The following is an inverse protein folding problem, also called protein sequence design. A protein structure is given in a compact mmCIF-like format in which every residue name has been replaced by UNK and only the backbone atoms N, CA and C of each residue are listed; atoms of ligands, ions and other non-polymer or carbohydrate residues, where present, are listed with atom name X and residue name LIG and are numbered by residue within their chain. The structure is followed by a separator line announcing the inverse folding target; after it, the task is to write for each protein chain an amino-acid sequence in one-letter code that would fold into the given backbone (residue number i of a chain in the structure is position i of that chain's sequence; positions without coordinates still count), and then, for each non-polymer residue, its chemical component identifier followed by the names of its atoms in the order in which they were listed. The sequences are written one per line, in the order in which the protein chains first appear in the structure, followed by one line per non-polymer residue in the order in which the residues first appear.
data_IF_950817025162
#
_entry.id   IF_950817025162
#
_cell.length_a   1.000
_cell.length_b   1.000
_cell.length_c   1.000
_cell.angle_alpha   90.00
_cell.angle_beta   90.00
_cell.angle_gamma   90.00
#
_symmetry.space_group_name_H-M   'P 1'
#
loop_
_entity.id
_entity.type
_entity.pdbx_description
1 polymer ?
#
# COMPACT_ATOMS: atom_id res chain seq x y z
N UNK A 1 -1.74 3.19 -23.44
CA UNK A 1 -3.02 3.75 -23.13
C UNK A 1 -3.78 2.73 -22.45
N UNK A 2 -5.16 3.21 -21.79
CA UNK A 2 -5.37 2.11 -20.75
C UNK A 2 -5.83 0.76 -21.84
N UNK A 3 -5.89 1.20 -23.00
CA UNK A 3 -6.64 -0.22 -23.65
C UNK A 3 -4.93 -0.89 -23.85
N UNK A 4 -4.04 -0.28 -24.04
CA UNK A 4 -2.65 -1.03 -23.87
C UNK A 4 -2.82 -2.27 -22.71
N UNK A 5 -2.78 -1.30 -21.58
CA UNK A 5 -2.50 -1.58 -20.09
C UNK A 5 -3.44 -2.91 -20.32
N UNK A 6 -4.52 -2.85 -20.23
CA UNK A 6 -5.66 -4.05 -20.12
C UNK A 6 -5.22 -5.27 -21.16
N UNK A 7 -4.95 -5.20 -22.51
CA UNK A 7 -4.78 -6.19 -23.30
C UNK A 7 -3.48 -6.88 -22.32
N UNK A 8 -1.97 -6.31 -22.58
CA UNK A 8 -0.76 -6.63 -21.68
C UNK A 8 -1.16 -7.15 -20.64
N UNK A 9 -2.17 -7.00 -19.79
CA UNK A 9 -2.76 -7.93 -18.37
C UNK A 9 -1.78 -6.78 -17.15
N UNK A 10 -1.93 -5.65 -17.32
CA UNK A 10 -0.65 -4.94 -16.39
C UNK A 10 -1.67 -4.42 -15.15
N UNK A 11 -1.69 -4.96 -14.50
CA UNK A 11 -2.93 -4.54 -13.34
C UNK A 11 -2.03 -3.41 -12.85
N UNK A 12 -1.22 -3.45 -12.26
CA UNK A 12 -0.72 -2.15 -11.91
C UNK A 12 -0.56 -0.70 -12.69
N UNK A 13 -0.20 -0.87 -14.00
CA UNK A 13 -0.36 -0.10 -14.83
C UNK A 13 -1.83 0.05 -14.76
N UNK A 14 -2.75 -0.14 -15.20
CA UNK A 14 -4.06 -0.37 -14.82
C UNK A 14 -4.98 0.41 -13.87
N UNK A 15 -4.39 0.24 -12.82
CA UNK A 15 -4.57 0.80 -11.67
C UNK A 15 -4.36 2.45 -11.68
N UNK A 16 -2.88 2.54 -11.98
CA UNK A 16 -2.11 3.60 -11.92
C UNK A 16 -3.17 4.74 -12.75
N UNK A 17 -3.25 4.09 -13.98
CA UNK A 17 -3.91 4.92 -14.89
C UNK A 17 -5.23 5.02 -14.50
N UNK A 18 -6.06 4.32 -14.09
CA UNK A 18 -7.37 4.73 -13.90
C UNK A 18 -7.15 5.49 -12.51
N UNK A 19 -6.26 5.78 -11.63
CA UNK A 19 -5.94 6.56 -10.62
C UNK A 19 -5.68 7.86 -10.73
N UNK A 20 -4.58 8.10 -12.20
CA UNK A 20 -4.37 9.46 -12.27
C UNK A 20 -5.23 10.08 -13.36
N UNK A 21 -6.11 9.83 -13.89
CA UNK A 21 -7.34 10.58 -14.76
C UNK A 21 -8.27 11.03 -14.19
N UNK A 22 -9.23 11.91 -14.41
CA UNK A 22 -10.43 12.06 -14.02
C UNK A 22 -11.59 11.15 -14.47
N UNK A 23 -13.00 11.04 -14.15
CA UNK A 23 -14.42 10.15 -14.40
C UNK A 23 -14.25 10.37 -15.58
N UNK A 24 -14.80 11.49 -16.37
CA UNK A 24 -14.83 11.05 -17.61
C UNK A 24 -13.95 11.09 -18.42
N UNK A 25 -12.57 11.01 -18.26
CA UNK A 25 -11.57 10.63 -19.11
C UNK A 25 -11.83 9.11 -19.06
N UNK A 26 -11.81 8.53 -18.00
CA UNK A 26 -11.90 6.96 -17.74
C UNK A 26 -13.23 6.80 -18.36
N UNK A 27 -14.30 7.26 -18.57
CA UNK A 27 -15.54 7.03 -19.11
C UNK A 27 -15.43 6.66 -20.64
N UNK A 28 -14.55 8.02 -21.02
CA UNK A 28 -14.37 7.60 -22.46
C UNK A 28 -13.20 6.96 -23.06
N UNK A 29 -12.49 6.16 -22.33
CA UNK A 29 -11.65 5.44 -22.70
C UNK A 29 -12.09 4.26 -22.42
N UNK A 30 -12.99 4.09 -21.05
CA UNK A 30 -14.38 2.77 -21.60
C UNK A 30 -15.13 2.33 -22.40
N UNK A 31 -15.43 3.56 -22.74
CA UNK A 31 -16.56 4.01 -24.10
C UNK A 31 -15.75 3.23 -25.37
N UNK A 32 -14.70 3.34 -25.73
CA UNK A 32 -13.40 2.33 -26.36
C UNK A 32 -13.54 1.56 -26.46
N UNK A 33 -13.86 0.61 -25.53
CA UNK A 33 -13.35 -0.54 -25.19
C UNK A 33 -14.26 -1.84 -25.73
N UNK A 34 -13.88 -2.86 -25.68
CA UNK A 34 -15.23 -3.78 -26.12
C UNK A 34 -16.10 -3.88 -24.56
N UNK A 35 -16.79 -5.00 -24.48
CA UNK A 35 -17.75 -5.21 -23.32
C UNK A 35 -16.50 -5.52 -22.37
N UNK A 36 -15.11 -6.65 -22.36
CA UNK A 36 -14.55 -7.19 -21.60
C UNK A 36 -13.68 -6.31 -20.97
N UNK A 37 -12.93 -5.65 -22.19
CA UNK A 37 -11.70 -5.04 -21.19
C UNK A 37 -12.50 -3.48 -20.45
N UNK A 38 -13.77 -3.08 -20.89
CA UNK A 38 -14.26 -2.24 -20.02
C UNK A 38 -14.64 -2.48 -18.92
N UNK A 39 -15.09 -3.80 -18.87
CA UNK A 39 -16.07 -4.63 -17.62
C UNK A 39 -14.92 -4.57 -16.39
N UNK A 40 -13.18 -5.23 -16.97
CA UNK A 40 -12.31 -5.13 -15.84
C UNK A 40 -11.83 -4.09 -15.84
N UNK A 41 -11.59 -3.06 -16.49
CA UNK A 41 -11.09 -2.02 -15.54
C UNK A 41 -11.77 -1.03 -15.08
N UNK A 42 -13.32 -0.98 -15.38
CA UNK A 42 -14.27 -0.80 -14.07
C UNK A 42 -14.57 -1.05 -13.03
N UNK A 43 -14.44 -3.08 -12.70
CA UNK A 43 -14.07 -3.44 -11.91
C UNK A 43 -12.91 -2.97 -10.94
N UNK A 44 -11.67 -2.58 -11.53
CA UNK A 44 -10.31 -2.03 -10.74
C UNK A 44 -11.07 -0.30 -9.80
N UNK A 45 -12.28 0.31 -9.93
CA UNK A 45 -12.39 1.22 -9.98
C UNK A 45 -13.43 1.18 -8.33
N UNK A 46 -12.76 1.85 -7.46
CA UNK A 46 -13.34 2.03 -5.73
C UNK A 46 -14.67 1.97 -5.99
N UNK A 47 -15.75 1.54 -5.21
CA UNK A 47 -17.09 1.61 -5.37
C UNK A 47 -17.63 3.49 -5.70
N UNK A 48 -16.82 4.34 -5.32
CA UNK A 48 -17.26 5.81 -5.25
C UNK A 48 -17.14 6.02 -6.95
N UNK A 49 -15.41 6.15 -7.22
CA UNK A 49 -15.24 6.43 -8.54
C UNK A 49 -16.17 5.68 -9.57
N UNK A 50 -16.55 4.19 -9.28
CA UNK A 50 -17.20 3.45 -10.37
C UNK A 50 -18.49 3.99 -10.63
N UNK A 51 -19.37 4.42 -9.47
CA UNK A 51 -20.22 5.13 -9.54
C UNK A 51 -20.25 6.90 -10.39
N UNK A 52 -19.05 7.13 -10.17
CA UNK A 52 -18.98 8.77 -10.81
C UNK A 52 -18.86 8.30 -12.25
N UNK A 53 -17.70 7.45 -12.45
CA UNK A 53 -17.28 6.80 -14.08
C UNK A 53 -18.37 6.40 -14.47
N UNK A 54 -19.95 5.52 -14.08
CA UNK A 54 -20.83 5.16 -14.32
C UNK A 54 -22.30 6.28 -14.66
N UNK A 55 -21.74 7.39 -14.45
CA UNK A 55 -22.44 8.56 -14.37
C UNK A 55 -21.88 9.14 -15.85
N UNK A 56 -21.19 9.01 -16.18
CA UNK A 56 -20.26 10.23 -17.20
C UNK A 56 -20.37 8.95 -18.04
N UNK A 57 -20.65 7.64 -18.15
CA UNK A 57 -20.71 6.83 -19.55
C UNK A 57 -21.91 6.98 -20.11
N UNK A 58 -21.95 7.06 -21.65
CA UNK A 58 -23.28 7.07 -22.20
C UNK A 58 -24.12 6.00 -22.16
N UNK A 59 -25.33 5.77 -22.31
CA UNK A 59 -25.88 4.69 -21.62
C UNK A 59 -25.68 2.79 -22.34
N UNK A 60 -25.41 3.26 -23.82
CA UNK A 60 -24.44 2.48 -24.28
C UNK A 60 -24.10 1.76 -23.98
N UNK A 61 -22.48 2.30 -23.61
CA UNK A 61 -21.70 2.11 -22.65
C UNK A 61 -21.87 1.80 -21.55
N UNK A 62 -23.09 2.15 -20.52
CA UNK A 62 -22.85 1.85 -19.80
C UNK A 62 -23.80 0.26 -19.24
N UNK A 63 -24.74 0.31 -20.26
CA UNK A 63 -25.27 -1.46 -20.75
C UNK A 63 -24.23 -2.16 -21.15
N UNK A 64 -22.73 -1.70 -22.01
CA UNK A 64 -21.96 -2.68 -21.98
C UNK A 64 -21.31 -3.16 -21.02
N UNK A 65 -20.80 -2.03 -20.16
CA UNK A 65 -19.88 -2.59 -18.61
C UNK A 65 -20.55 -3.39 -18.51
N UNK A 66 -22.19 -2.96 -18.09
CA UNK A 66 -22.93 -4.30 -17.37
C UNK A 66 -22.97 -5.67 -17.83
N UNK A 67 -22.87 -6.18 -19.08
CA UNK A 67 -23.10 -6.96 -19.87
C UNK A 67 -21.20 -7.48 -19.93
N UNK A 68 -20.30 -6.75 -19.52
CA UNK A 68 -19.13 -7.36 -19.87
C UNK A 68 -18.75 -8.38 -18.07
N UNK A 69 -19.41 -7.07 -17.09
CA UNK A 69 -19.48 -7.69 -15.93
C UNK A 69 -20.25 -9.02 -15.72
N UNK A 70 -20.52 -9.27 -16.76
CA UNK A 70 -21.84 -11.08 -16.99
C UNK A 70 -21.06 -12.08 -17.29
N UNK A 71 -20.09 -11.32 -18.15
CA UNK A 71 -19.35 -12.69 -19.19
C UNK A 71 -18.20 -12.78 -18.68
N UNK A 72 -18.18 -14.21 -19.42
CA UNK A 72 -16.80 -15.02 -19.28
C UNK A 72 -15.54 -14.92 -18.76
N UNK A 73 -15.29 -14.27 -19.95
CA UNK A 73 -14.26 -13.51 -20.65
C UNK A 73 -13.60 -12.69 -19.28
N UNK A 74 -14.26 -11.80 -18.34
CA UNK A 74 -14.19 -11.29 -16.91
C UNK A 74 -13.41 -12.38 -16.10
N UNK A 75 -14.06 -13.45 -16.01
CA UNK A 75 -13.29 -14.66 -15.69
C UNK A 75 -12.21 -15.06 -15.85
N UNK A 76 -12.30 -15.50 -17.03
CA UNK A 76 -10.88 -15.21 -17.76
C UNK A 76 -9.40 -14.69 -17.33
N UNK A 77 -10.33 -13.21 -17.71
CA UNK A 77 -9.35 -12.24 -17.60
C UNK A 77 -8.60 -12.38 -15.56
N UNK A 78 -9.54 -12.46 -14.56
CA UNK A 78 -8.96 -12.40 -13.48
C UNK A 78 -9.07 -13.59 -13.22
N UNK A 79 -8.88 -15.28 -13.61
CA UNK A 79 -8.23 -16.10 -13.30
C UNK A 79 -6.84 -16.14 -13.73
N UNK A 80 -6.41 -15.64 -15.07
CA UNK A 80 -4.97 -14.75 -14.91
C UNK A 80 -4.14 -14.27 -14.42
N UNK A 81 -5.03 -13.11 -13.55
CA UNK A 81 -4.08 -12.06 -12.85
C UNK A 81 -3.27 -12.94 -11.91
N UNK A 82 -2.26 -11.66 -11.14
CA UNK A 82 -1.38 -12.86 -10.20
C UNK A 82 -1.96 -13.18 -8.27
N UNK A 83 -1.86 -13.45 -7.74
CA UNK A 83 -2.71 -13.58 -6.34
C UNK A 83 -2.73 -12.73 -5.77
N UNK A 84 -1.99 -12.11 -5.35
CA UNK A 84 -1.92 -10.82 -4.99
C UNK A 84 -2.25 -9.97 -5.31
N UNK A 85 -2.61 -9.45 -6.56
CA UNK A 85 -3.00 -8.56 -7.54
C UNK A 85 -4.99 -8.50 -7.47
N UNK A 86 -5.44 -9.76 -7.34
CA UNK A 86 -6.58 -10.53 -7.19
C UNK A 86 -6.95 -10.27 -5.57
N UNK A 87 -6.06 -10.43 -5.19
CA UNK A 87 -6.48 -10.23 -3.73
C UNK A 87 -6.65 -8.58 -3.02
N UNK A 88 -5.76 -7.93 -3.43
CA UNK A 88 -5.87 -6.24 -3.88
C UNK A 88 -7.32 -5.65 -4.15
N UNK A 89 -7.86 -6.09 -5.52
CA UNK A 89 -8.54 -6.15 -6.58
C UNK A 89 -9.67 -6.06 -5.01
N UNK A 90 -9.80 -7.66 -4.94
CA UNK A 90 -11.20 -7.97 -3.95
C UNK A 90 -11.27 -7.97 -2.33
N UNK A 91 -10.57 -6.79 -2.32
CA UNK A 91 -10.02 -5.70 -0.91
C UNK A 91 -11.18 -5.04 -0.47
N UNK A 92 -11.58 -4.28 -1.26
CA UNK A 92 -12.69 -3.11 -1.45
C UNK A 92 -13.91 -3.73 -2.05
N UNK A 93 -14.02 -4.89 -2.95
CA UNK A 93 -14.98 -5.30 -3.60
C UNK A 93 -15.98 -6.11 -2.40
N UNK A 94 -17.14 -5.46 -2.55
CA UNK A 94 -18.53 -6.15 -1.74
C UNK A 94 -18.76 -7.82 -1.56
N UNK A 95 -18.85 -7.88 -0.43
CA UNK A 95 -18.68 -9.57 0.04
C UNK A 95 -19.36 -10.40 -1.00
N UNK A 96 -20.54 -10.16 -1.77
CA UNK A 96 -21.30 -10.96 -2.75
C UNK A 96 -20.52 -11.07 -4.30
N UNK A 97 -19.80 -10.44 -4.61
CA UNK A 97 -19.04 -9.91 -5.83
C UNK A 97 -17.71 -10.35 -5.81
N UNK A 98 -17.19 -10.80 -4.00
CA UNK A 98 -15.86 -11.29 -4.14
C UNK A 98 -15.91 -12.98 -3.75
N UNK A 99 -16.91 -13.02 -3.37
CA UNK A 99 -17.73 -15.03 -3.43
C UNK A 99 -17.82 -15.27 -4.89
N UNK A 100 -18.50 -14.77 -5.52
CA UNK A 100 -18.39 -14.61 -7.49
C UNK A 100 -17.27 -14.87 -7.77
N UNK A 101 -16.63 -13.78 -7.71
CA UNK A 101 -15.06 -14.19 -8.62
C UNK A 101 -14.63 -15.24 -8.08
N UNK A 102 -14.31 -15.41 -6.78
CA UNK A 102 -13.69 -16.56 -6.29
C UNK A 102 -14.15 -18.12 -6.26
N UNK A 103 -15.26 -18.11 -6.69
CA UNK A 103 -16.27 -18.68 -6.72
C UNK A 103 -15.95 -19.26 -8.71
N UNK A 104 -15.87 -18.49 -9.51
CA UNK A 104 -15.34 -18.38 -10.67
C UNK A 104 -13.67 -19.01 -10.88
N UNK A 105 -12.69 -18.63 -9.84
CA UNK A 105 -10.98 -19.43 -10.38
C UNK A 105 -11.34 -20.95 -10.12
N UNK A 106 -10.41 -21.19 -11.04
CA UNK A 106 -10.13 -22.40 -10.67
C UNK A 106 -9.83 -23.36 -9.50
N UNK A 107 -9.61 -24.35 -8.68
CA UNK A 107 -9.06 -25.06 -7.47
C UNK A 107 -7.81 -24.29 -7.35
N UNK A 108 -6.95 -23.56 -7.79
CA UNK A 108 -5.00 -23.27 -7.38
C UNK A 108 -5.51 -22.12 -7.19
N UNK A 109 -6.01 -21.02 -8.33
CA UNK A 109 -6.51 -19.70 -7.96
C UNK A 109 -7.22 -19.27 -6.56
N UNK A 110 -8.19 -19.94 -6.55
CA UNK A 110 -8.90 -19.64 -5.68
C UNK A 110 -8.32 -20.24 -4.05
N UNK A 111 -7.42 -21.15 -4.10
CA UNK A 111 -6.92 -21.36 -3.05
C UNK A 111 -5.45 -20.53 -2.67
N UNK A 112 -4.92 -19.96 -3.66
CA UNK A 112 -3.75 -18.81 -2.94
C UNK A 112 -4.53 -17.79 -3.28
N UNK A 113 -5.21 -17.05 -4.18
CA UNK A 113 -5.89 -15.95 -3.75
C UNK A 113 -6.82 -15.88 -2.09
N UNK A 114 -7.57 -17.03 -1.74
CA UNK A 114 -8.32 -16.93 -0.80
C UNK A 114 -7.28 -17.20 1.16
N UNK A 115 -5.88 -17.46 0.20
CA UNK A 115 -4.77 -18.10 1.65
C UNK A 115 -4.42 -16.06 1.77
N UNK A 116 -4.25 -15.52 0.97
CA UNK A 116 -4.02 -14.26 1.14
C UNK A 116 -5.15 -12.96 1.55
N UNK A 117 -6.12 -13.42 1.38
CA UNK A 117 -7.26 -12.89 1.54
C UNK A 117 -7.72 -13.17 3.15
N UNK A 118 -6.79 -14.20 3.76
CA UNK A 118 -7.01 -14.67 4.82
C UNK A 118 -6.38 -13.80 6.18
N UNK A 119 -5.16 -13.84 5.64
CA UNK A 119 -4.27 -12.59 6.21
C UNK A 119 -4.81 -11.46 7.29
N UNK A 120 -4.02 -10.96 8.06
CA UNK A 120 -4.18 -9.49 8.73
C UNK A 120 -4.29 -8.52 7.60
N UNK A 121 -5.49 -7.29 7.92
CA UNK A 121 -5.03 -6.20 6.64
C UNK A 121 -3.56 -5.27 7.21
N UNK A 122 -3.24 -4.75 6.17
CA UNK A 122 -2.25 -4.05 6.41
C UNK A 122 -0.59 -5.42 6.85
N UNK A 123 -0.97 -6.73 7.02
CA UNK A 123 0.30 -7.33 6.72
C UNK A 123 0.67 -7.93 5.78
N UNK A 124 2.18 -8.12 5.98
CA UNK A 124 3.03 -8.55 4.53
C UNK A 124 1.95 -9.75 3.87
N UNK A 125 1.48 -11.09 4.62
CA UNK A 125 0.87 -11.72 4.09
C UNK A 125 -0.13 -11.80 3.17
N UNK A 126 -0.67 -10.05 2.97
CA UNK A 126 -1.83 -9.20 2.21
C UNK A 126 -0.93 -8.58 1.12
N UNK A 127 0.22 -8.70 0.64
CA UNK A 127 0.54 -8.17 -0.23
C UNK A 127 2.21 -9.30 -0.67
N UNK A 128 2.24 -9.98 -0.31
CA UNK A 128 3.10 -11.31 -1.00
C UNK A 128 2.50 -12.28 -1.52
N UNK A 129 3.39 -12.11 -3.02
CA UNK A 129 3.11 -13.43 -3.97
C UNK A 129 3.21 -15.01 -3.46
N UNK A 130 2.55 -15.75 -3.60
CA UNK A 130 2.75 -17.45 -3.17
C UNK A 130 3.39 -18.08 -4.54
N UNK A 131 3.38 -17.29 -5.32
CA UNK A 131 4.09 -18.12 -6.48
C UNK A 131 5.52 -17.51 -7.03
N UNK A 132 5.98 -18.78 -6.01
CA UNK A 132 7.92 -18.58 -5.64
C UNK A 132 8.37 -19.80 -6.29
N UNK A 133 9.49 -20.09 -6.67
CA UNK A 133 10.39 -20.90 -7.11
C UNK A 133 11.48 -21.51 -5.81
N UNK A 134 10.81 -22.22 -4.83
CA UNK A 134 11.51 -22.35 -4.04
C UNK A 134 13.08 -23.51 -4.42
N UNK A 135 13.87 -23.49 -3.86
CA UNK A 135 14.86 -24.41 -4.55
C UNK A 135 15.50 -25.63 -2.86
N UNK A 136 15.58 -26.99 -2.71
CA UNK A 136 16.55 -27.63 -2.32
C UNK A 136 17.63 -27.18 -2.41
N UNK A 137 18.48 -27.33 -1.08
CA UNK A 137 19.85 -27.10 -0.77
C UNK A 137 20.71 -27.85 -1.12
N UNK A 138 20.30 -29.05 -1.87
CA UNK A 138 21.12 -30.47 -2.15
C UNK A 138 21.28 -30.35 -3.57
N UNK A 139 20.24 -29.35 -4.12
CA UNK A 139 20.58 -29.47 -5.95
C UNK A 139 22.15 -29.08 -6.27
N UNK A 140 22.71 -29.73 -7.32
CA UNK A 140 23.13 -28.73 -8.31
C UNK A 140 22.90 -27.34 -9.12
N UNK A 141 23.74 -26.63 -9.42
CA UNK A 141 23.14 -25.28 -9.97
C UNK A 141 22.35 -26.05 -11.43
N UNK A 142 23.31 -26.88 -11.69
CA UNK A 142 22.27 -27.49 -12.97
C UNK A 142 20.92 -27.84 -12.79
N UNK A 143 20.89 -28.79 -11.75
CA UNK A 143 19.26 -29.03 -11.19
C UNK A 143 18.37 -27.95 -11.00
N UNK A 144 19.33 -26.63 -10.31
CA UNK A 144 18.56 -25.34 -9.66
C UNK A 144 18.09 -24.71 -11.14
N UNK A 145 18.94 -24.74 -11.89
CA UNK A 145 18.41 -23.78 -13.15
C UNK A 145 17.37 -24.42 -14.01
N UNK A 146 17.62 -26.22 -14.26
CA UNK A 146 16.40 -26.91 -14.56
C UNK A 146 14.95 -26.33 -13.83
N UNK A 147 14.62 -26.49 -12.76
CA UNK A 147 14.05 -26.28 -11.97
C UNK A 147 13.49 -25.16 -12.41
N UNK A 148 14.07 -23.96 -12.08
CA UNK A 148 13.90 -22.73 -12.82
C UNK A 148 13.60 -22.19 -14.24
N UNK A 149 13.80 -23.25 -14.89
CA UNK A 149 13.00 -22.83 -16.60
C UNK A 149 11.74 -24.24 -16.37
N UNK A 150 11.66 -24.60 -15.42
CA UNK A 150 10.63 -25.70 -15.80
C UNK A 150 8.99 -24.94 -15.20
N UNK A 151 9.58 -24.34 -13.86
CA UNK A 151 8.35 -23.06 -12.70
C UNK A 151 8.86 -21.71 -12.87
N UNK A 152 10.00 -21.18 -13.49
CA UNK A 152 9.96 -19.96 -13.56
C UNK A 152 9.43 -19.27 -14.48
N UNK A 153 8.53 -19.99 -15.75
CA UNK A 153 7.13 -19.07 -16.27
C UNK A 153 6.04 -18.78 -15.33
N UNK A 154 5.63 -19.38 -14.30
CA UNK A 154 4.41 -19.67 -13.32
C UNK A 154 5.23 -18.36 -12.03
N UNK A 155 5.62 -18.06 -11.84
CA UNK A 155 6.82 -17.57 -11.00
C UNK A 155 6.42 -16.20 -11.17
N UNK A 156 5.98 -15.27 -9.86
CA UNK A 156 6.46 -13.57 -9.92
C UNK A 156 7.64 -13.18 -10.41
N UNK A 157 8.95 -14.07 -9.60
CA UNK A 157 10.11 -13.55 -10.04
C UNK A 157 11.19 -14.85 -10.11
N UNK A 158 11.84 -15.04 -11.03
CA UNK A 158 13.75 -15.85 -10.81
C UNK A 158 14.44 -15.23 -10.35
N UNK A 159 14.21 -14.01 -10.21
CA UNK A 159 15.68 -13.31 -9.87
C UNK A 159 16.47 -13.61 -8.45
N UNK A 160 15.65 -13.68 -7.33
CA UNK A 160 15.56 -14.22 -5.57
C UNK A 160 14.94 -15.53 -5.96
N UNK A 161 15.61 -16.77 -5.35
CA UNK A 161 15.05 -18.02 -5.36
C UNK A 161 15.61 -18.13 -3.94
N UNK A 162 14.36 -18.45 -3.20
CA UNK A 162 14.25 -19.30 -1.62
C UNK A 162 14.79 -20.44 -1.80
N UNK A 163 15.99 -20.89 -0.93
CA UNK A 163 16.39 -22.07 -0.76
C UNK A 163 15.54 -22.72 0.59
N UNK A 164 15.10 -23.71 0.86
CA UNK A 164 14.69 -24.67 1.91
C UNK A 164 14.75 -25.96 1.84
N UNK A 165 15.01 -26.40 3.17
CA UNK A 165 15.10 -27.40 3.70
C UNK A 165 13.66 -28.74 3.80
N UNK A 166 13.93 -30.06 3.84
CA UNK A 166 12.71 -30.87 3.62
C UNK A 166 11.89 -30.63 4.18
N UNK A 167 11.82 -30.16 4.99
CA UNK A 167 9.96 -29.08 5.78
C UNK A 167 9.74 -28.16 5.27
N UNK A 168 10.36 -27.51 4.38
CA UNK A 168 10.30 -26.16 3.69
C UNK A 168 10.40 -25.20 4.69
N UNK A 169 11.28 -25.62 5.63
CA UNK A 169 11.72 -23.91 6.49
C UNK A 169 12.60 -23.67 5.36
N UNK A 170 12.78 -21.87 5.48
CA UNK A 170 13.65 -21.15 4.96
C UNK A 170 15.14 -20.94 5.37
N UNK A 171 16.07 -21.34 4.35
CA UNK A 171 17.56 -21.59 4.49
C UNK A 171 18.60 -20.64 4.36
N UNK A 172 17.89 -20.28 3.40
CA UNK A 172 18.47 -18.79 2.75
C UNK A 172 17.75 -18.48 1.28
N UNK A 173 18.49 -17.65 0.71
CA UNK A 173 17.81 -16.88 -0.94
C UNK A 173 19.19 -17.40 -1.48
N UNK A 174 19.25 -17.80 -2.81
CA UNK A 174 20.61 -17.72 -4.05
C UNK A 174 19.80 -16.66 -5.37
N UNK A 175 20.58 -15.64 -5.48
CA UNK A 175 20.27 -15.29 -6.62
C UNK A 175 20.68 -15.62 -8.07
N UNK A 176 20.17 -15.58 -9.20
CA UNK A 176 19.72 -16.42 -10.28
C UNK A 176 21.25 -15.91 -10.74
N UNK A 177 21.76 -15.02 -11.05
CA UNK A 177 22.78 -14.54 -11.56
C UNK A 177 24.01 -15.42 -10.32
N UNK A 178 24.23 -15.74 -9.73
CA UNK A 178 25.16 -16.75 -8.54
C UNK A 178 24.68 -17.97 -9.67
N UNK A 179 23.88 -18.45 -9.88
CA UNK A 179 23.34 -19.52 -10.69
C UNK A 179 24.10 -20.02 -11.95
N UNK A 180 24.24 -18.73 -13.23
CA UNK A 180 24.31 -18.53 -13.96
C UNK A 180 25.60 -18.58 -14.20
N UNK A 181 26.80 -17.95 -13.06
CA UNK A 181 28.24 -17.63 -13.30
C UNK A 181 28.78 -19.06 -12.80
N UNK A 182 28.18 -19.70 -11.90
CA UNK A 182 29.22 -20.91 -10.97
C UNK A 182 28.97 -22.10 -11.92
N UNK A 183 29.60 -23.18 -11.51
CA UNK A 183 30.14 -24.27 -12.44
C UNK A 183 28.47 -24.97 -12.00
N UNK A 184 28.31 -26.23 -13.38
CA UNK A 184 26.93 -26.87 -13.12
C UNK A 184 26.74 -28.08 -12.07
N UNK A 185 28.41 -28.58 -11.66
CA UNK A 185 28.35 -29.06 -10.50
C UNK A 185 28.12 -28.53 -9.26
N UNK A 186 28.46 -27.23 -8.62
CA UNK A 186 28.27 -26.86 -7.68
C UNK A 186 27.18 -27.22 -7.00
N UNK A 187 27.17 -27.22 -5.27
CA UNK A 187 25.97 -27.39 -4.62
C UNK A 187 24.80 -25.54 -4.41
N UNK A 188 23.91 -25.75 -4.67
CA UNK A 188 23.52 -24.17 -4.10
C UNK A 188 23.22 -24.47 -2.37
N UNK A 189 23.43 -25.13 -1.89
CA UNK A 189 24.35 -24.83 -0.54
C UNK A 189 25.30 -23.85 -0.55
N UNK A 190 26.61 -23.64 -1.28
CA UNK A 190 27.56 -23.58 -1.69
C UNK A 190 27.75 -21.91 -2.01
N UNK A 191 26.57 -21.61 -2.53
CA UNK A 191 26.07 -20.29 -3.03
C UNK A 191 25.19 -19.40 -2.21
N UNK A 192 24.27 -20.07 -1.17
CA UNK A 192 23.13 -19.45 -0.63
C UNK A 192 23.80 -18.46 0.63
N UNK A 193 23.15 -17.46 0.23
CA UNK A 193 23.25 -16.49 1.70
C UNK A 193 22.36 -16.70 3.29
N UNK A 194 23.24 -17.86 3.51
CA UNK A 194 22.40 -18.01 5.15
C UNK A 194 21.69 -16.95 6.03
N UNK A 195 20.43 -16.95 6.92
CA UNK A 195 20.18 -15.75 7.44
C UNK A 195 19.74 -15.02 7.02
N UNK A 196 18.79 -14.82 5.41
CA UNK A 196 18.19 -13.55 4.80
C UNK A 196 17.50 -12.79 5.41
N UNK A 197 17.69 -11.75 5.26
CA UNK A 197 16.37 -10.85 5.94
C UNK A 197 14.73 -11.87 5.17
N UNK A 198 13.98 -11.74 6.76
CA UNK A 198 12.71 -12.14 6.39
C UNK A 198 11.74 -11.39 7.31
N UNK A 199 10.71 -11.63 6.67
CA UNK A 199 9.28 -11.16 7.34
C UNK A 199 8.02 -12.12 7.39
N UNK A 200 7.52 -12.31 8.71
CA UNK A 200 6.14 -13.42 8.99
C UNK A 200 5.15 -12.59 8.36
N UNK A 201 4.22 -13.48 7.95
CA UNK A 201 3.43 -13.03 7.02
C UNK A 201 2.29 -12.26 7.55
N UNK A 202 2.54 -12.13 9.46
CA UNK A 202 1.60 -11.15 10.08
C UNK A 202 2.55 -10.25 10.11
N UNK A 203 3.41 -10.18 10.33
CA UNK A 203 4.36 -8.70 10.60
C UNK A 203 3.54 -7.45 9.46
N UNK A 204 3.56 -6.17 9.41
CA UNK A 204 3.05 -5.18 9.40
C UNK A 204 4.13 -4.92 7.72
N UNK A 205 3.40 -5.02 6.77
CA UNK A 205 4.27 -4.50 5.16
C UNK A 205 4.66 -3.25 5.57
N UNK A 206 4.52 -2.24 5.53
CA UNK A 206 5.69 -0.65 5.90
C UNK A 206 6.62 -1.26 6.70
N UNK A 207 7.19 -2.17 8.02
CA UNK A 207 7.98 -2.84 8.53
C UNK A 207 8.54 -3.60 7.45
N UNK A 208 7.98 -4.71 6.94
CA UNK A 208 8.79 -5.30 6.11
C UNK A 208 9.15 -4.44 4.68
N UNK A 209 8.64 -3.27 4.11
CA UNK A 209 9.06 -2.46 3.23
C UNK A 209 10.29 -1.71 3.55
N UNK A 210 10.60 -1.10 4.95
CA UNK A 210 11.40 -0.38 5.34
C UNK A 210 12.58 -1.71 5.88
N UNK A 211 12.55 -3.03 6.09
CA UNK A 211 13.32 -3.56 6.03
C UNK A 211 14.06 -3.86 4.85
N UNK A 212 13.35 -4.30 3.40
CA UNK A 212 14.11 -4.12 2.46
C UNK A 212 14.95 -3.37 2.09
N UNK A 213 14.25 -1.97 2.39
CA UNK A 213 15.08 -0.93 2.50
C UNK A 213 16.51 -0.39 2.71
N UNK A 214 16.34 -0.76 4.18
CA UNK A 214 17.76 -0.70 5.17
C UNK A 214 18.74 -1.81 4.45
N UNK A 215 17.97 -3.40 3.69
CA UNK A 215 19.10 -4.48 3.88
C UNK A 215 19.62 -4.15 2.24
N UNK A 216 18.59 -3.54 1.50
CA UNK A 216 18.60 -3.09 -0.02
C UNK A 216 18.28 -4.82 -0.59
N UNK A 217 17.39 -5.25 -0.15
CA UNK A 217 17.04 -6.23 -0.73
C UNK A 217 15.80 -6.12 -2.04
N UNK A 218 15.50 -6.88 -3.09
CA UNK A 218 14.33 -6.71 -4.22
C UNK A 218 13.14 -7.35 -3.71
N UNK A 219 14.00 -8.46 -3.06
CA UNK A 219 12.44 -9.62 -2.75
C UNK A 219 12.81 -9.59 -1.05
N UNK A 220 11.77 -9.73 -0.85
CA UNK A 220 11.75 -10.29 0.49
C UNK A 220 10.84 -11.76 0.86
N UNK A 221 11.94 -12.41 1.06
CA UNK A 221 11.36 -13.86 1.64
C UNK A 221 10.13 -13.80 2.97
N UNK A 222 9.39 -14.50 2.81
CA UNK A 222 7.87 -14.40 3.92
C UNK A 222 7.74 -15.83 4.36
N UNK A 223 7.43 -16.28 5.85
CA UNK A 223 7.47 -17.32 6.26
C UNK A 223 6.42 -17.34 7.40
N UNK A 224 5.62 -18.40 7.20
CA UNK A 224 4.74 -18.67 8.36
C UNK A 224 4.99 -18.43 9.83
N UNK A 225 4.74 -19.05 10.75
CA UNK A 225 4.58 -19.09 12.30
C UNK A 225 5.80 -20.66 12.68
N UNK A 226 5.76 -21.08 11.58
CA UNK A 226 6.84 -22.47 11.61
C UNK A 226 7.82 -22.03 10.89
N UNK A 227 8.20 -21.12 10.55
CA UNK A 227 9.59 -20.68 9.48
C UNK A 227 9.36 -21.15 8.16
N UNK A 228 8.31 -21.66 7.88
CA UNK A 228 8.12 -21.98 6.53
C UNK A 228 7.96 -20.99 5.17
N UNK A 229 8.68 -21.18 4.19
CA UNK A 229 8.22 -20.42 3.00
C UNK A 229 6.78 -20.12 2.48
N UNK A 230 6.17 -18.97 2.77
CA UNK A 230 4.55 -18.86 2.24
C UNK A 230 4.88 -18.09 1.14
N UNK A 231 5.97 -17.28 1.02
CA UNK A 231 5.86 -16.34 -0.30
C UNK A 231 6.81 -15.27 -0.15
N UNK A 232 7.02 -14.44 -1.58
CA UNK A 232 7.94 -13.34 -1.84
C UNK A 232 7.50 -12.07 -1.41
N UNK A 233 7.45 -11.36 -0.92
CA UNK A 233 7.28 -9.58 -0.90
C UNK A 233 8.27 -8.98 -2.06
N UNK A 234 7.76 -8.19 -2.73
CA UNK A 234 8.53 -7.40 -3.77
C UNK A 234 8.77 -5.89 -3.47
N UNK A 235 9.62 -5.64 -4.38
CA UNK A 235 10.40 -4.04 -4.30
C UNK A 235 9.22 -3.64 -4.59
N UNK A 236 8.41 -3.70 -5.95
CA UNK A 236 7.20 -3.22 -6.87
C UNK A 236 6.16 -2.45 -5.31
N UNK A 237 5.88 -3.92 -4.61
CA UNK A 237 4.60 -3.80 -4.05
C UNK A 237 5.45 -2.55 -2.37
N UNK A 238 6.60 -3.35 -2.01
CA UNK A 238 7.11 -2.58 -1.29
C UNK A 238 6.77 -0.87 -1.66
N UNK A 239 7.13 -0.26 -2.79
CA UNK A 239 7.21 1.24 -2.76
C UNK A 239 5.56 1.45 -2.68
N UNK A 240 5.13 0.79 -3.63
CA UNK A 240 3.54 1.51 -3.29
C UNK A 240 2.69 1.11 -1.41
N UNK A 241 3.32 0.18 -0.58
CA UNK A 241 3.16 0.22 0.38
C UNK A 241 3.55 1.42 1.76
N UNK A 242 4.71 1.76 0.90
CA UNK A 242 5.43 3.22 1.28
C UNK A 242 4.61 4.54 0.73
N UNK A 243 4.53 4.59 0.03
CA UNK A 243 3.84 5.90 -0.49
C UNK A 243 2.31 5.59 -0.05
N UNK A 244 1.55 4.66 0.09
CA UNK A 244 0.35 4.72 0.70
C UNK A 244 0.46 5.42 2.13
N UNK A 245 1.53 4.84 3.15
CA UNK A 245 1.57 5.02 4.24
C UNK A 245 2.12 6.55 4.47
N UNK A 246 3.02 6.98 3.58
CA UNK A 246 3.24 8.77 3.49
C UNK A 246 2.08 9.32 3.38
N UNK A 247 1.04 8.72 2.60
CA UNK A 247 0.52 9.46 2.24
C UNK A 247 -0.96 10.00 2.89
N UNK A 248 -1.19 8.53 4.02
CA UNK A 248 -2.22 8.35 5.09
C UNK A 248 -1.40 9.55 6.22
N UNK A 249 0.26 9.66 6.74
CA UNK A 249 0.42 10.08 7.44
C UNK A 249 0.59 11.72 7.02
N UNK A 250 0.53 12.23 5.98
CA UNK A 250 0.66 13.35 5.32
C UNK A 250 -1.12 14.00 5.69
N UNK A 251 -1.55 13.02 5.39
CA UNK A 251 -3.53 13.50 5.47
C UNK A 251 -3.79 13.72 7.01
N UNK A 252 -3.08 12.73 7.85
CA UNK A 252 -3.30 12.40 9.63
C UNK A 252 -2.73 14.52 10.12
N UNK A 253 -1.40 14.39 9.70
CA UNK A 253 -1.02 15.64 10.34
C UNK A 253 -1.48 17.00 9.79
N UNK A 254 -2.32 17.28 8.64
CA UNK A 254 -2.99 18.17 8.01
C UNK A 254 -4.70 18.16 9.46
N UNK A 255 -4.65 17.33 9.77
CA UNK A 255 -5.89 17.32 10.66
C UNK A 255 -7.10 16.44 9.90
N UNK A 256 -6.70 15.69 8.53
CA UNK A 256 -7.49 15.12 7.60
C UNK A 256 -7.73 13.67 7.70
N UNK A 257 -9.00 13.05 7.43
CA UNK A 257 -8.82 11.67 7.38
C UNK A 257 -8.23 11.07 6.19
N UNK A 258 -7.80 10.31 5.85
CA UNK A 258 -6.85 9.92 4.58
C UNK A 258 -8.10 9.59 3.82
N UNK A 259 -7.77 9.79 2.69
CA UNK A 259 -8.45 9.94 1.92
C UNK A 259 -7.94 8.68 0.64
N UNK A 260 -8.21 7.65 0.38
CA UNK A 260 -7.50 6.33 -0.64
C UNK A 260 -7.86 6.77 -2.28
N UNK A 261 -8.91 7.93 -2.65
CA UNK A 261 -9.35 7.78 -4.01
C UNK A 261 -8.61 9.33 -4.65
N UNK A 262 -8.89 10.37 -5.93
CA UNK A 262 -8.55 10.94 -6.46
C UNK A 262 -8.96 12.29 -5.92
N UNK A 263 -8.09 13.20 -5.53
CA UNK A 263 -8.57 14.67 -5.27
C UNK A 263 -9.62 14.80 -5.61
N UNK A 264 -9.27 15.18 -7.08
CA UNK A 264 -10.53 15.52 -8.25
C UNK A 264 -11.38 14.52 -8.32
N UNK A 265 -11.69 13.61 -7.89
CA UNK A 265 -12.71 12.42 -8.57
C UNK A 265 -13.69 12.60 -6.98
N UNK A 266 -13.25 13.53 -5.76
CA UNK A 266 -13.64 13.00 -4.62
C UNK A 266 -14.90 14.18 -4.88
N UNK A 267 -16.19 13.78 -4.79
CA UNK A 267 -17.34 15.01 -4.92
C UNK A 267 -16.80 15.97 -3.41
N UNK A 268 -17.46 17.09 -3.58
CA UNK A 268 -17.33 18.24 -2.23
C UNK A 268 -18.04 17.58 -1.09
N UNK A 269 -18.92 16.87 -1.03
CA UNK A 269 -19.57 16.21 0.21
C UNK A 269 -18.74 14.70 0.62
N UNK A 270 -17.98 14.28 0.57
CA UNK A 270 -17.23 13.58 0.32
C UNK A 270 -16.02 14.24 1.48
N UNK A 271 -14.94 15.12 0.43
CA UNK A 271 -13.71 15.91 1.22
C UNK A 271 -14.32 16.57 2.63
N UNK A 272 -15.97 17.71 2.14
CA UNK A 272 -16.12 17.78 3.99
C UNK A 272 -16.34 17.23 4.80
N UNK A 273 -17.11 15.87 4.50
CA UNK A 273 -17.33 14.44 5.91
C UNK A 273 -15.74 14.77 6.40
N UNK A 274 -14.73 14.10 5.03
CA UNK A 274 -13.09 13.75 5.48
C UNK A 274 -13.31 14.23 6.95
N UNK A 275 -13.13 15.91 6.81
CA UNK A 275 -12.32 16.51 7.52
C UNK A 275 -13.62 17.23 8.29
N UNK A 276 -14.77 16.92 8.70
CA UNK A 276 -15.82 17.68 9.26
C UNK A 276 -15.59 17.21 10.54
N UNK A 277 -15.22 15.69 10.97
CA UNK A 277 -15.05 15.38 12.47
C UNK A 277 -13.78 16.01 12.69
N UNK A 278 -12.69 16.43 12.49
CA UNK A 278 -11.67 16.81 12.68
C UNK A 278 -11.56 18.40 13.13
N UNK A 279 -12.18 19.07 11.88
CA UNK A 279 -12.08 20.49 11.95
C UNK A 279 -13.64 20.77 13.19
N UNK A 280 -14.50 20.01 13.38
CA UNK A 280 -15.27 19.88 14.65
C UNK A 280 -14.73 19.82 15.71
N UNK A 281 -13.90 18.51 15.85
CA UNK A 281 -13.27 18.63 17.24
C UNK A 281 -12.39 19.74 17.78
N UNK A 282 -11.62 20.27 16.52
CA UNK A 282 -10.68 21.50 16.96
C UNK A 282 -11.36 22.79 16.98
N UNK A 283 -12.73 22.90 16.41
CA UNK A 283 -13.39 23.81 16.73
C UNK A 283 -13.78 23.74 18.08
N UNK A 284 -14.34 22.84 18.70
CA UNK A 284 -14.52 22.09 20.19
C UNK A 284 -13.51 22.83 21.30
N UNK A 285 -12.62 22.67 20.73
CA UNK A 285 -10.75 22.50 21.42
C UNK A 285 -10.57 24.46 20.85
N UNK A 286 -11.06 25.36 20.52
CA UNK A 286 -10.72 26.84 20.42
C UNK A 286 -11.92 27.08 21.44
N UNK A 287 -13.45 26.69 21.14
CA UNK A 287 -13.70 27.25 21.69
C UNK A 287 -13.39 27.52 23.67
N UNK A 288 -12.55 26.64 23.99
CA UNK A 288 -11.97 27.13 25.40
C UNK A 288 -11.01 28.15 25.85
N UNK A 289 -10.51 28.76 24.60
CA UNK A 289 -9.99 29.90 24.60
C UNK A 289 -10.66 31.47 24.46
N UNK A 290 -11.90 30.92 24.28
CA UNK A 290 -13.25 32.54 24.91
C UNK A 290 -13.33 32.29 26.49
N UNK A 291 -13.13 31.54 26.91
CA UNK A 291 -13.18 31.03 28.23
C UNK A 291 -11.91 31.68 29.09
N UNK A 292 -10.96 31.40 28.59
CA UNK A 292 -9.41 32.37 28.67
C UNK A 292 -9.72 33.49 28.49
N UNK A 293 -10.56 34.09 27.39
CA UNK A 293 -10.04 35.64 27.21
C UNK A 293 -10.98 36.46 28.22
N UNK A 294 -12.36 35.39 28.34
CA UNK A 294 -13.24 36.22 29.27
C UNK A 294 -12.72 36.29 30.62
N UNK A 295 -11.62 34.95 31.13
CA UNK A 295 -10.87 35.84 32.54
C UNK A 295 -10.36 36.77 32.55
N UNK A 296 -10.03 37.42 31.29
CA UNK A 296 -8.82 38.26 31.38
C UNK A 296 -9.53 39.42 30.89
N UNK A 297 -11.41 39.66 30.76
CA UNK A 297 -11.52 40.70 29.88
C UNK A 297 -11.41 42.40 30.85
N UNK A 298 -11.65 42.03 32.06
CA UNK A 298 -11.15 43.51 32.49
C UNK A 298 -10.26 44.10 32.54
N UNK A 299 -9.05 43.24 32.16
CA UNK A 299 -7.48 43.62 32.13
C UNK A 299 -7.29 43.89 30.68
N UNK A 300 -8.03 43.57 29.44
CA UNK A 300 -8.10 44.12 28.61
C UNK A 300 -8.88 44.89 27.80
N UNK A 301 -10.10 45.70 28.91
CA UNK A 301 -10.78 46.88 28.90
C UNK A 301 -9.43 47.89 29.10
N UNK A 302 -8.52 47.52 29.95
CA UNK A 302 -7.72 48.65 30.50
C UNK A 302 -6.43 49.08 29.52
N UNK A 303 -6.73 47.90 28.90
CA UNK A 303 -5.28 47.99 27.94
C UNK A 303 -5.50 47.77 26.46
N UNK A 304 -6.25 47.70 25.80
CA UNK A 304 -6.97 47.10 24.47
C UNK A 304 -5.85 46.95 23.42
N UNK A 305 -5.01 47.58 23.83
CA UNK A 305 -3.44 47.03 22.34
C UNK A 305 -3.05 45.88 22.72
N UNK A 306 -3.50 45.41 23.70
CA UNK A 306 -2.89 44.09 24.30
C UNK A 306 -3.71 42.69 23.84
N UNK A 307 -5.14 43.08 23.26
CA UNK A 307 -6.07 42.39 22.62
C UNK A 307 -5.12 42.64 20.71
N UNK A 308 -4.38 43.36 20.66
CA UNK A 308 -3.97 43.27 18.95
C UNK A 308 -2.98 42.32 18.72
N UNK A 309 -2.04 42.11 19.95
CA UNK A 309 -1.05 40.81 19.78
C UNK A 309 -1.39 39.76 20.57
N UNK A 310 -2.84 39.56 20.68
CA UNK A 310 -3.16 38.00 20.80
C UNK A 310 -3.02 37.11 19.65
N UNK A 311 -3.88 37.31 18.17
CA UNK A 311 -3.45 36.92 16.91
C UNK A 311 -2.03 36.28 16.79
N UNK A 312 -1.27 37.66 16.82
CA UNK A 312 0.04 37.30 16.39
C UNK A 312 1.16 36.31 17.67
N UNK A 313 0.80 36.14 18.69
CA UNK A 313 1.19 35.41 20.01
C UNK A 313 0.78 34.00 19.35
N UNK A 314 -0.38 33.84 19.40
CA UNK A 314 -1.01 32.42 19.15
C UNK A 314 -0.42 31.92 17.61
N UNK A 315 -0.17 32.60 16.65
CA UNK A 315 0.06 32.52 15.38
C UNK A 315 1.12 31.95 15.60
N UNK A 316 2.16 32.89 16.33
CA UNK A 316 3.82 31.98 16.04
C UNK A 316 3.73 31.49 17.16
N UNK A 317 3.51 31.30 18.32
CA UNK A 317 3.44 29.69 19.10
C UNK A 317 2.77 28.51 18.00
N UNK A 318 1.59 28.79 17.59
CA UNK A 318 0.82 27.29 16.46
C UNK A 318 2.13 27.15 15.78
N UNK A 319 2.77 28.55 14.61
CA UNK A 319 3.80 27.70 13.75
C UNK A 319 5.20 27.33 14.52
N UNK A 320 5.16 27.65 15.36
CA UNK A 320 6.98 26.81 16.21
C UNK A 320 6.07 25.25 16.83
N UNK A 321 5.17 25.20 17.38
CA UNK A 321 4.54 24.21 17.58
C UNK A 321 4.13 23.13 16.82
N UNK A 322 4.13 23.21 15.39
CA UNK A 322 3.60 22.88 13.97
C UNK A 322 5.23 22.04 13.51
N UNK A 323 6.07 23.24 13.78
CA UNK A 323 7.55 22.73 13.30
C UNK A 323 8.42 21.43 13.69
N UNK A 324 7.88 22.13 15.27
CA UNK A 324 8.52 20.95 16.26
C UNK A 324 7.89 19.57 16.07
N UNK A 325 6.22 19.43 16.24
CA UNK A 325 5.42 18.49 15.95
C UNK A 325 5.65 17.57 14.72
N UNK A 326 5.97 18.39 13.62
CA UNK A 326 6.31 18.00 12.02
C UNK A 326 7.92 17.08 12.01
N UNK A 327 8.26 17.78 12.46
CA UNK A 327 10.02 17.26 12.54
C UNK A 327 9.98 16.16 13.95
N UNK A 328 9.77 16.10 14.72
CA UNK A 328 8.98 14.69 15.87
C UNK A 328 8.81 13.70 15.49
N UNK A 329 7.26 13.40 14.43
CA UNK A 329 6.58 12.64 13.94
C UNK A 329 7.00 12.47 13.09
N UNK A 330 7.61 13.11 11.81
CA UNK A 330 8.78 12.32 10.95
C UNK A 330 9.85 11.46 11.75
N UNK A 331 10.73 11.82 12.11
CA UNK A 331 11.73 11.39 13.13
C UNK A 331 11.48 9.94 13.78
N UNK A 332 9.99 9.38 14.21
CA UNK A 332 9.67 8.93 14.97
C UNK A 332 9.21 7.58 13.91
N UNK A 333 8.41 7.83 12.78
CA UNK A 333 8.19 7.44 11.82
C UNK A 333 9.14 6.63 10.82
N UNK A 334 10.23 7.78 10.78
CA UNK A 334 11.71 6.98 10.16
C UNK A 334 12.63 6.11 10.90
N UNK A 335 12.28 5.88 12.31
CA UNK A 335 12.92 5.29 13.23
C UNK A 335 13.92 5.86 13.97
N UNK A 336 14.02 7.28 13.44
CA UNK A 336 15.34 8.52 14.37
C UNK A 336 15.02 8.60 15.69
N UNK A 337 13.79 8.58 15.87
CA UNK A 337 13.75 8.35 17.46
C UNK A 337 12.53 7.48 17.78
N UNK A 338 13.32 7.37 19.14
CA UNK A 338 12.29 5.90 19.90
C UNK A 338 11.78 6.60 20.57
N UNK A 339 10.80 5.88 21.22
CA UNK A 339 9.41 6.62 22.46
C UNK A 339 10.76 6.95 24.09
N UNK A 340 12.09 5.72 24.11
CA UNK A 340 13.18 5.91 24.92
C UNK A 340 13.84 7.17 25.00
N UNK A 341 13.41 7.69 24.03
CA UNK A 341 14.35 9.23 23.66
C UNK A 341 13.51 10.56 24.11
N UNK A 342 12.00 10.39 24.53
CA UNK A 342 11.18 11.37 24.91
C UNK A 342 12.33 12.61 25.49
N UNK A 343 12.65 12.40 27.00
CA UNK A 343 13.36 13.05 27.26
C UNK A 343 14.37 13.70 27.09
N UNK A 344 15.10 13.02 26.44
CA UNK A 344 16.22 13.91 24.89
C UNK A 344 15.75 15.00 23.86
N UNK A 345 14.72 14.05 23.27
CA UNK A 345 13.89 15.15 22.61
C UNK A 345 13.43 16.66 23.13
N UNK A 346 12.57 16.43 24.14
CA UNK A 346 12.31 17.44 25.40
C UNK A 346 12.95 18.84 25.44
N UNK A 347 13.92 17.82 26.34
CA UNK A 347 14.91 18.50 26.24
C UNK A 347 16.10 19.43 25.27
N UNK A 348 15.84 18.93 24.18
CA UNK A 348 16.57 19.18 22.69
C UNK A 348 15.65 20.39 22.27
N UNK A 349 14.14 20.12 22.30
CA UNK A 349 12.83 21.37 21.82
C UNK A 349 13.23 22.69 22.95
N UNK A 350 12.88 22.57 23.95
CA UNK A 350 13.74 23.03 25.02
C UNK A 350 14.67 24.35 24.65
N UNK A 351 15.39 24.20 23.81
CA UNK A 351 16.85 24.61 23.87
C UNK A 351 16.65 25.17 22.40
N UNK A 352 15.69 24.54 21.78
CA UNK A 352 15.32 25.32 20.21
C UNK A 352 14.86 26.64 20.61
N UNK A 353 13.68 25.97 21.51
CA UNK A 353 12.70 27.42 21.79
C UNK A 353 13.43 28.49 22.58
N UNK A 354 14.52 28.16 23.30
CA UNK A 354 15.37 29.73 23.88
C UNK A 354 16.12 29.74 22.97
N UNK A 355 15.83 29.85 21.69
CA UNK A 355 17.07 30.49 20.88
C UNK A 355 16.10 31.03 20.09
N UNK A 356 14.99 30.42 19.83
CA UNK A 356 14.26 31.11 18.39
C UNK A 356 13.40 32.16 18.87
N UNK A 357 12.94 31.77 20.38
CA UNK A 357 11.59 33.13 20.96
C UNK A 357 12.66 33.80 22.02
#
# INVERSE_FOLDING_TARGET
SLRDLVRDHDLHGILEWLETHPPHVIADELGRMDAVDAGVAFRLLDKDRALAVFEELEPVDQQQILQGLRDRSFLELVEGMDPDDRARMLREAPAKVAHRVLAGLSPNERRMTSALLGYPEGSVGRYMTPEVVALPQDLTVEQALRTVREKGPDAETVYTLPVVDAGRRLTGVVELRELVLNEPGTLVAELVVTEPASAYATDSAEDAARLMRETNDLNLPVVDSEDRLVGLFTIDDAVEVIEAADTEDMARQSGAAPWAGHYMAASVWQLARYRALWLSLLLVAATLTVGVTRAFEATLEQVASLALFIPMLIGAGGNAGAQAATACVRALAVGEVRGSDLLKVIWRECRVGLVLG
#
